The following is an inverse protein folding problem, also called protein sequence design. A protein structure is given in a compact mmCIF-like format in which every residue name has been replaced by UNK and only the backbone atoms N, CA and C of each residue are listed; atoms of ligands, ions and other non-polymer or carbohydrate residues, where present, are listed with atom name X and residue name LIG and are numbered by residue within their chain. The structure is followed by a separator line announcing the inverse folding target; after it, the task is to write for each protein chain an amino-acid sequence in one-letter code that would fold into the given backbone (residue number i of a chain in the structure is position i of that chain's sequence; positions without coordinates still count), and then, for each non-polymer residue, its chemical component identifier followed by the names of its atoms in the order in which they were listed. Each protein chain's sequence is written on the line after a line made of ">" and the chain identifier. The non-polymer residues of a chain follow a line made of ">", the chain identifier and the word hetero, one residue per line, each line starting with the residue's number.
data_IF_236361161362
#
_entry.id   IF_236361161362
#
_cell.length_a   1.000
_cell.length_b   1.000
_cell.length_c   1.000
_cell.angle_alpha   90.00
_cell.angle_beta   90.00
_cell.angle_gamma   90.00
#
_symmetry.space_group_name_H-M   'P 1'
#
loop_
_entity.id
_entity.type
_entity.pdbx_description
1 polymer ?
#
# COMPACT_ATOMS: atom_id res chain seq x y z
N UNK A 1 32.02 -31.50 59.10
CA UNK A 1 30.89 -31.84 58.50
C UNK A 1 30.11 -31.00 58.28
N UNK A 2 30.42 -29.30 57.98
CA UNK A 2 29.78 -28.03 57.11
C UNK A 2 30.59 -28.25 55.90
N UNK A 3 31.52 -28.49 55.41
CA UNK A 3 32.30 -28.85 53.85
C UNK A 3 31.96 -30.04 53.41
N UNK A 4 31.70 -31.08 53.80
CA UNK A 4 30.65 -32.09 53.18
C UNK A 4 29.49 -31.72 52.59
N UNK A 5 28.81 -30.90 53.51
CA UNK A 5 27.03 -30.38 53.12
C UNK A 5 27.22 -29.40 51.76
N UNK A 6 28.29 -28.60 51.94
CA UNK A 6 28.33 -27.98 50.84
C UNK A 6 28.66 -28.19 49.58
N UNK A 7 29.42 -29.58 49.63
CA UNK A 7 29.75 -30.29 48.04
C UNK A 7 28.64 -30.90 47.65
N UNK A 8 27.29 -31.52 48.70
CA UNK A 8 26.40 -32.68 48.59
C UNK A 8 25.29 -31.21 47.62
N UNK A 9 25.15 -30.48 48.38
CA UNK A 9 24.51 -29.43 48.14
C UNK A 9 25.04 -28.64 46.68
N UNK A 10 26.10 -28.62 45.96
CA UNK A 10 26.09 -28.07 44.83
C UNK A 10 25.98 -29.06 43.65
N UNK A 11 26.43 -30.78 44.09
CA UNK A 11 26.19 -31.41 43.18
C UNK A 11 24.48 -31.65 43.15
N UNK A 12 23.53 -31.39 44.13
CA UNK A 12 22.34 -31.48 43.97
C UNK A 12 22.01 -30.16 42.97
N UNK A 13 22.48 -29.40 42.86
CA UNK A 13 22.25 -27.64 42.10
C UNK A 13 22.36 -28.62 40.70
N UNK A 14 23.86 -28.92 40.30
CA UNK A 14 23.90 -29.16 39.26
C UNK A 14 23.03 -30.44 38.52
N UNK A 15 22.34 -31.29 39.51
CA UNK A 15 22.02 -32.21 38.80
C UNK A 15 20.45 -31.48 38.25
N UNK A 16 19.60 -30.32 39.07
CA UNK A 16 18.50 -29.70 38.73
C UNK A 16 18.22 -29.21 37.42
N UNK A 17 19.82 -28.67 37.36
CA UNK A 17 19.93 -27.56 35.81
C UNK A 17 20.10 -28.76 34.51
N UNK A 18 20.47 -29.71 34.63
CA UNK A 18 20.81 -30.56 33.36
C UNK A 18 19.26 -31.21 32.79
N UNK A 19 18.26 -30.60 33.62
CA UNK A 19 17.38 -31.39 33.26
C UNK A 19 16.08 -30.07 32.27
N UNK A 20 16.95 -28.71 31.54
CA UNK A 20 15.97 -28.02 30.98
C UNK A 20 15.78 -28.47 29.72
N UNK A 21 16.62 -28.97 29.26
CA UNK A 21 16.28 -29.45 28.04
C UNK A 21 14.97 -28.91 26.87
N UNK A 22 14.22 -29.63 27.73
CA UNK A 22 12.75 -29.29 27.53
C UNK A 22 11.82 -28.13 27.32
N UNK A 23 12.50 -26.89 28.29
CA UNK A 23 11.64 -25.58 27.88
C UNK A 23 12.31 -24.87 26.97
N UNK A 24 13.11 -25.46 26.16
CA UNK A 24 13.22 -24.93 24.59
C UNK A 24 12.41 -25.55 24.23
N UNK A 25 12.02 -26.60 23.58
CA UNK A 25 10.64 -27.33 23.12
C UNK A 25 9.24 -25.95 23.08
N UNK A 26 9.42 -25.35 24.36
CA UNK A 26 8.07 -24.13 24.72
C UNK A 26 8.44 -23.02 24.06
N UNK A 27 9.59 -22.42 23.91
CA UNK A 27 10.27 -21.17 23.95
C UNK A 27 10.67 -21.07 22.28
N UNK A 28 10.78 -22.63 21.78
CA UNK A 28 11.13 -22.76 20.28
C UNK A 28 10.51 -23.85 20.04
N UNK A 29 9.32 -24.03 19.12
CA UNK A 29 8.36 -24.81 18.81
C UNK A 29 9.21 -25.43 17.59
N UNK A 30 9.44 -26.51 17.52
CA UNK A 30 9.86 -27.32 16.29
C UNK A 30 9.04 -26.95 15.11
N UNK A 31 10.09 -26.67 14.18
CA UNK A 31 9.48 -25.76 13.01
C UNK A 31 8.83 -26.91 11.68
N UNK A 32 7.57 -27.35 12.56
CA UNK A 32 7.14 -28.27 11.90
C UNK A 32 6.17 -27.77 10.66
N UNK A 33 7.09 -27.50 9.37
CA UNK A 33 6.46 -27.30 8.63
C UNK A 33 5.40 -28.08 7.63
N UNK A 34 4.07 -27.19 7.61
CA UNK A 34 2.88 -28.51 6.73
C UNK A 34 4.04 -29.03 5.60
N UNK A 35 3.28 -30.51 5.54
CA UNK A 35 3.95 -31.50 4.26
C UNK A 35 3.09 -31.17 3.10
N UNK A 36 4.07 -29.95 2.60
CA UNK A 36 3.58 -29.79 1.10
C UNK A 36 3.53 -30.50 -0.16
N UNK A 37 3.72 -32.27 0.54
CA UNK A 37 3.51 -32.88 -0.46
C UNK A 37 2.63 -33.70 -0.08
N UNK A 38 1.98 -33.57 1.08
CA UNK A 38 0.60 -34.13 1.24
C UNK A 38 -1.05 -33.99 0.42
N UNK A 39 -0.91 -35.27 -0.16
CA UNK A 39 -1.97 -35.27 -1.51
C UNK A 39 -3.32 -35.68 -0.21
N UNK A 40 -4.00 -34.82 -0.11
CA UNK A 40 -5.34 -35.26 0.32
C UNK A 40 -6.80 -35.82 -0.73
N UNK A 41 -6.93 -37.07 -0.59
CA UNK A 41 -7.90 -37.78 -1.72
C UNK A 41 -9.01 -36.75 -1.42
N UNK A 42 -9.86 -36.13 -2.60
CA UNK A 42 -11.15 -35.68 -2.47
C UNK A 42 -12.20 -36.04 -2.64
N UNK A 43 -13.13 -36.22 -1.89
CA UNK A 43 -14.47 -37.31 -2.88
C UNK A 43 -14.90 -37.09 -4.10
N UNK A 44 -14.67 -38.49 -4.84
CA UNK A 44 -14.96 -38.29 -6.36
C UNK A 44 -16.16 -37.34 -6.83
N UNK A 45 -16.08 -36.33 -7.87
CA UNK A 45 -17.05 -35.73 -7.98
C UNK A 45 -17.95 -36.19 -8.91
N UNK A 46 -19.35 -36.58 -8.52
CA UNK A 46 -20.39 -36.93 -8.97
C UNK A 46 -21.07 -36.24 -9.80
N UNK A 47 -21.28 -36.35 -11.02
CA UNK A 47 -21.64 -35.15 -11.99
C UNK A 47 -23.27 -35.26 -11.44
N UNK A 48 -23.83 -34.27 -11.13
CA UNK A 48 -25.44 -34.25 -10.73
C UNK A 48 -26.19 -34.38 -12.36
N UNK A 49 -27.38 -34.87 -12.01
CA UNK A 49 -28.60 -35.55 -13.13
C UNK A 49 -28.64 -34.16 -13.95
N UNK A 50 -28.21 -33.18 -13.80
CA UNK A 50 -28.86 -32.28 -14.53
C UNK A 50 -27.93 -30.98 -15.00
N UNK A 51 -27.67 -31.07 -16.11
CA UNK A 51 -26.81 -30.30 -16.95
C UNK A 51 -27.27 -29.15 -17.48
N UNK A 52 -28.34 -28.77 -17.69
CA UNK A 52 -29.55 -28.00 -18.06
C UNK A 52 -28.71 -26.58 -17.65
N UNK A 53 -27.78 -26.31 -17.46
CA UNK A 53 -27.03 -25.25 -17.14
C UNK A 53 -27.18 -24.04 -18.10
N UNK A 54 -27.97 -23.22 -18.70
CA UNK A 54 -28.04 -22.58 -19.78
C UNK A 54 -26.34 -22.26 -19.86
N UNK A 55 -26.38 -22.07 -21.22
CA UNK A 55 -24.93 -21.43 -21.62
C UNK A 55 -24.91 -19.99 -21.17
N UNK A 56 -23.60 -19.50 -20.64
CA UNK A 56 -24.19 -18.01 -20.18
C UNK A 56 -23.76 -17.01 -21.27
N UNK A 57 -24.56 -16.21 -21.06
CA UNK A 57 -24.67 -14.94 -22.11
C UNK A 57 -23.01 -14.72 -22.18
N UNK A 58 -22.42 -14.55 -23.61
CA UNK A 58 -21.24 -13.39 -23.45
C UNK A 58 -21.29 -11.96 -23.13
N UNK A 59 -20.85 -11.91 -22.03
CA UNK A 59 -20.56 -10.36 -21.38
C UNK A 59 -20.86 -10.45 -19.90
N UNK A 60 -21.87 -11.43 -19.36
CA UNK A 60 -22.71 -11.54 -18.10
C UNK A 60 -21.38 -11.68 -17.47
N UNK A 61 -21.46 -11.27 -15.79
CA UNK A 61 -20.97 -11.19 -14.95
C UNK A 61 -20.03 -13.34 -14.57
N UNK A 62 -19.46 -13.24 -14.53
CA UNK A 62 -19.15 -14.46 -13.78
C UNK A 62 -19.42 -15.18 -12.83
N UNK A 63 -20.22 -15.95 -12.26
CA UNK A 63 -20.30 -16.50 -11.22
C UNK A 63 -18.75 -16.81 -10.27
N UNK A 64 -17.98 -16.87 -11.04
CA UNK A 64 -16.80 -18.02 -11.14
C UNK A 64 -15.35 -16.89 -10.66
N UNK A 65 -16.29 -15.80 -10.87
CA UNK A 65 -15.17 -14.39 -10.96
C UNK A 65 -14.51 -14.26 -9.60
N UNK A 66 -15.31 -14.49 -8.71
CA UNK A 66 -15.06 -14.36 -6.97
C UNK A 66 -13.55 -14.98 -6.72
N UNK A 67 -12.77 -13.95 -6.90
CA UNK A 67 -11.20 -14.15 -6.47
C UNK A 67 -11.06 -14.87 -4.92
N UNK A 68 -10.27 -15.83 -4.24
CA UNK A 68 -10.79 -16.30 -3.08
C UNK A 68 -9.73 -15.41 -2.05
N UNK A 69 -9.35 -14.37 -2.73
CA UNK A 69 -8.37 -13.67 -1.85
C UNK A 69 -9.66 -12.31 -1.38
N UNK A 70 -10.66 -11.91 -2.44
CA UNK A 70 -12.02 -10.70 -2.18
C UNK A 70 -12.94 -11.10 -1.47
N UNK A 71 -12.74 -12.58 -1.47
CA UNK A 71 -13.77 -13.16 -0.73
C UNK A 71 -12.99 -13.40 0.60
N UNK A 72 -12.11 -13.83 1.27
CA UNK A 72 -11.36 -14.12 2.51
C UNK A 72 -11.25 -12.51 2.64
N UNK A 73 -11.29 -11.89 2.20
CA UNK A 73 -11.46 -9.78 2.47
C UNK A 73 -13.08 -9.48 2.81
N UNK A 74 -13.55 -9.68 2.00
CA UNK A 74 -15.55 -9.40 3.16
C UNK A 74 -15.40 -10.45 3.67
N UNK A 75 -14.71 -11.95 3.96
CA UNK A 75 -15.13 -12.26 5.31
C UNK A 75 -14.69 -12.17 6.50
N UNK A 76 -13.11 -11.75 6.51
CA UNK A 76 -12.40 -10.92 7.82
C UNK A 76 -12.98 -9.58 8.36
N UNK A 77 -13.70 -8.84 7.09
CA UNK A 77 -13.53 -7.35 6.99
C UNK A 77 -15.00 -7.08 7.04
N UNK A 78 -15.93 -7.65 6.98
CA UNK A 78 -17.31 -7.56 6.83
C UNK A 78 -17.64 -6.73 5.63
N UNK A 79 -19.34 -6.92 5.08
CA UNK A 79 -19.86 -6.44 4.00
C UNK A 79 -19.64 -4.53 4.40
N UNK A 80 -18.53 -3.86 5.10
CA UNK A 80 -18.87 -2.27 5.00
C UNK A 80 -18.69 -1.70 3.90
N UNK A 81 -19.55 -1.38 3.14
CA UNK A 81 -19.54 -0.92 2.00
C UNK A 81 -18.60 -0.01 1.43
N UNK A 82 -17.31 -0.90 0.51
CA UNK A 82 -16.47 -0.38 -0.01
C UNK A 82 -16.81 0.09 -1.94
N UNK A 83 -17.72 0.80 -1.80
CA UNK A 83 -18.52 0.91 -3.43
C UNK A 83 -19.06 2.19 -3.96
N UNK A 84 -19.30 3.28 -3.28
CA UNK A 84 -19.31 4.46 -3.63
C UNK A 84 -18.24 5.58 -3.14
N UNK A 85 -17.41 6.00 -4.28
CA UNK A 85 -16.75 7.10 -4.76
C UNK A 85 -17.57 8.73 -4.61
N UNK A 86 -18.15 9.45 -3.46
CA UNK A 86 -18.61 10.26 -3.76
C UNK A 86 -17.69 11.21 -3.41
N UNK A 87 -17.84 12.41 -4.16
CA UNK A 87 -16.08 12.91 -3.81
C UNK A 87 -17.28 14.21 -3.10
N UNK A 88 -17.04 14.60 -1.31
CA UNK A 88 -17.22 15.31 -0.57
C UNK A 88 -18.30 14.54 0.81
N UNK A 89 -17.70 13.16 0.63
CA UNK A 89 -18.40 12.62 2.23
C UNK A 89 -17.51 12.79 3.20
N UNK A 90 -17.11 13.97 3.91
CA UNK A 90 -16.47 13.89 5.39
C UNK A 90 -16.79 12.72 5.54
N UNK A 91 -15.63 12.10 6.60
CA UNK A 91 -15.73 10.51 7.24
C UNK A 91 -16.90 10.79 8.29
N UNK A 92 -18.06 10.16 7.86
CA UNK A 92 -18.59 9.66 9.52
C UNK A 92 -18.43 8.83 9.39
N UNK A 93 -17.88 8.97 10.97
CA UNK A 93 -17.14 8.07 12.05
C UNK A 93 -18.40 6.82 12.31
N UNK A 94 -19.11 6.11 11.39
CA UNK A 94 -20.19 4.85 11.92
C UNK A 94 -20.02 4.10 11.12
N UNK A 95 -19.81 3.75 10.13
CA UNK A 95 -19.82 2.17 9.22
C UNK A 95 -18.97 1.49 10.49
N UNK A 96 -17.31 1.86 10.10
CA UNK A 96 -16.55 1.37 10.99
C UNK A 96 -16.81 1.31 12.84
N UNK A 97 -17.63 1.63 13.64
CA UNK A 97 -18.09 1.53 14.68
C UNK A 97 -19.15 0.98 15.22
N UNK A 98 -20.34 0.55 14.09
CA UNK A 98 -21.36 -0.31 14.08
C UNK A 98 -20.43 -1.56 14.15
N UNK A 99 -19.73 -1.93 13.23
CA UNK A 99 -18.91 -3.06 13.44
C UNK A 99 -18.07 -3.92 14.08
N UNK A 100 -17.39 -2.84 14.65
CA UNK A 100 -16.90 -3.49 16.43
C UNK A 100 -17.74 -3.80 17.18
N UNK A 101 -19.00 -2.57 17.69
CA UNK A 101 -20.17 -2.94 19.00
C UNK A 101 -20.67 -4.49 18.84
N UNK A 102 -20.83 -5.09 17.14
CA UNK A 102 -21.81 -6.06 17.21
C UNK A 102 -21.29 -7.50 17.53
N UNK A 103 -19.36 -7.73 16.91
CA UNK A 103 -18.90 -8.98 17.69
C UNK A 103 -17.96 -8.75 19.08
N UNK A 104 -17.98 -9.97 19.44
CA UNK A 104 -17.35 -9.34 21.37
C UNK A 104 -15.83 -9.78 20.81
N UNK A 105 -15.71 -10.68 20.06
CA UNK A 105 -14.10 -11.19 19.36
C UNK A 105 -13.11 -9.63 18.90
N UNK A 106 -14.31 -8.82 17.93
CA UNK A 106 -13.57 -7.89 17.40
C UNK A 106 -13.40 -6.52 18.35
N UNK A 107 -14.29 -6.63 19.46
CA UNK A 107 -14.40 -5.31 20.36
C UNK A 107 -12.92 -6.07 21.44
N UNK A 108 -12.40 -7.33 22.07
CA UNK A 108 -11.65 -7.99 22.42
C UNK A 108 -10.07 -7.53 22.26
N UNK A 109 -10.28 -7.33 20.16
CA UNK A 109 -8.90 -7.18 19.56
C UNK A 109 -8.98 -6.12 19.89
N UNK A 110 -9.72 -5.09 19.58
CA UNK A 110 -9.59 -3.20 19.72
C UNK A 110 -9.04 -2.81 21.09
N UNK A 111 -9.84 -3.74 22.01
CA UNK A 111 -9.22 -3.40 23.17
C UNK A 111 -7.55 -3.69 23.12
N UNK A 112 -7.13 -4.81 22.72
CA UNK A 112 -5.49 -4.95 22.76
C UNK A 112 -4.91 -4.10 22.11
N UNK A 113 -5.65 -3.63 20.64
CA UNK A 113 -4.89 -3.13 19.95
C UNK A 113 -4.91 -1.68 19.88
N UNK A 114 -5.55 -1.43 21.35
CA UNK A 114 -5.69 0.73 21.33
C UNK A 114 -6.73 1.16 20.97
N UNK A 115 -7.46 -0.21 19.96
CA UNK A 115 -8.53 1.12 18.75
C UNK A 115 -9.59 2.04 19.17
N UNK A 116 -9.90 1.51 20.42
CA UNK A 116 -11.07 2.24 21.03
C UNK A 116 -10.97 3.91 21.41
N UNK A 117 -9.30 4.22 21.85
CA UNK A 117 -8.20 5.85 21.84
C UNK A 117 -8.31 6.18 20.77
N UNK A 118 -8.52 5.57 19.57
CA UNK A 118 -7.40 6.00 17.87
C UNK A 118 -8.39 7.81 17.65
N UNK A 119 -7.54 8.79 17.83
CA UNK A 119 -8.04 10.07 17.36
C UNK A 119 -8.53 9.96 15.65
N UNK A 120 -10.22 10.44 15.85
CA UNK A 120 -10.48 10.45 14.58
C UNK A 120 -9.96 11.14 13.39
N UNK A 121 -9.30 12.47 13.75
CA UNK A 121 -8.77 13.21 13.13
C UNK A 121 -7.26 12.72 12.61
N UNK A 122 -6.51 11.77 13.16
CA UNK A 122 -4.93 11.23 13.10
C UNK A 122 -4.59 11.23 11.90
N UNK A 123 -5.18 11.00 10.67
CA UNK A 123 -5.44 11.29 9.27
C UNK A 123 -4.96 12.58 8.74
N UNK A 124 -5.61 13.55 9.28
CA UNK A 124 -5.54 15.37 9.27
C UNK A 124 -4.36 15.71 9.79
N UNK A 125 -3.68 14.98 10.98
CA UNK A 125 -2.42 15.25 11.24
C UNK A 125 -1.51 14.75 10.78
N UNK A 126 -1.63 13.56 10.17
CA UNK A 126 -0.43 12.50 9.54
C UNK A 126 -0.04 13.61 8.24
N UNK A 127 -0.91 13.47 7.65
CA UNK A 127 -1.07 14.53 6.42
C UNK A 127 -0.76 15.64 6.69
N UNK A 128 -1.23 16.71 7.91
CA UNK A 128 -0.18 17.97 7.70
C UNK A 128 1.14 18.00 7.85
N UNK A 129 1.41 16.81 8.99
CA UNK A 129 2.73 16.73 9.12
C UNK A 129 3.71 15.97 7.99
N UNK A 130 3.00 14.99 7.11
CA UNK A 130 3.59 14.97 5.79
C UNK A 130 4.00 15.74 4.56
N UNK A 131 2.79 16.57 4.99
CA UNK A 131 3.25 17.15 4.32
C UNK A 131 4.32 18.11 4.00
N UNK A 132 4.99 18.92 5.29
CA UNK A 132 5.79 19.32 5.83
C UNK A 132 7.37 18.88 4.98
N UNK A 133 7.09 16.89 5.34
CA UNK A 133 8.44 16.83 4.81
C UNK A 133 9.07 16.12 3.53
N UNK A 134 7.78 16.09 2.77
CA UNK A 134 7.64 16.19 1.29
C UNK A 134 8.10 17.16 0.51
N UNK A 135 7.94 18.99 1.24
CA UNK A 135 8.06 19.32 0.52
C UNK A 135 9.65 20.32 0.29
N UNK A 136 10.52 19.60 1.69
CA UNK A 136 11.45 20.14 1.91
C UNK A 136 12.59 19.00 1.44
N UNK A 137 12.22 17.60 1.48
CA UNK A 137 13.00 16.49 0.04
C UNK A 137 13.19 16.64 -0.99
N UNK A 138 11.91 17.38 -1.31
CA UNK A 138 11.90 17.93 -2.50
C UNK A 138 12.53 18.92 -3.45
N UNK A 139 12.58 20.06 -2.29
CA UNK A 139 13.93 20.93 -2.24
C UNK A 139 15.33 20.66 -2.78
N UNK A 140 15.88 19.93 -1.83
CA UNK A 140 16.77 19.37 -1.44
C UNK A 140 17.43 18.53 -2.69
N UNK A 141 16.19 17.20 -2.70
CA UNK A 141 16.53 16.57 -4.02
C UNK A 141 16.60 17.40 -5.59
N UNK A 142 15.63 18.26 -5.77
CA UNK A 142 15.65 18.99 -6.93
C UNK A 142 17.22 20.21 -7.59
N UNK A 143 17.98 20.94 -5.69
CA UNK A 143 18.67 21.51 -6.14
C UNK A 143 19.66 20.46 -6.93
N UNK A 144 19.75 19.69 -6.08
CA UNK A 144 21.01 18.39 -6.21
C UNK A 144 21.08 17.57 -7.80
N UNK A 145 19.47 17.60 -8.37
CA UNK A 145 19.71 17.15 -9.45
C UNK A 145 19.19 18.35 -11.00
N UNK A 146 19.19 19.33 -10.46
CA UNK A 146 19.38 20.59 -11.14
C UNK A 146 20.04 21.39 -10.60
N UNK A 147 20.79 21.23 -10.24
CA UNK A 147 22.46 21.98 -9.95
C UNK A 147 22.76 22.89 -11.03
N UNK A 148 22.52 22.85 -12.27
CA UNK A 148 22.67 23.81 -13.51
C UNK A 148 21.53 24.77 -13.94
N UNK A 149 21.63 25.78 -14.67
CA UNK A 149 21.03 26.89 -15.62
C UNK A 149 19.55 26.03 -15.56
N UNK A 150 18.40 26.12 -14.87
CA UNK A 150 17.26 25.41 -15.72
C UNK A 150 16.65 26.32 -16.36
N UNK A 151 15.75 26.21 -17.77
CA UNK A 151 14.99 26.67 -18.75
C UNK A 151 13.82 27.53 -17.85
N UNK A 152 13.69 28.59 -17.86
CA UNK A 152 12.55 28.84 -16.90
C UNK A 152 11.51 28.31 -16.95
N UNK A 153 10.46 27.81 -15.99
CA UNK A 153 9.60 26.86 -15.62
C UNK A 153 8.11 27.66 -16.83
N UNK A 154 7.43 27.15 -17.44
CA UNK A 154 6.53 27.66 -18.48
C UNK A 154 5.73 27.87 -17.16
N UNK A 155 4.84 29.07 -17.37
CA UNK A 155 3.93 30.31 -16.54
C UNK A 155 2.82 28.97 -16.95
N UNK A 156 1.65 28.86 -15.76
CA UNK A 156 0.45 28.01 -15.70
C UNK A 156 -0.60 28.96 -16.10
N UNK A 157 -1.24 28.27 -17.33
CA UNK A 157 -2.34 28.67 -17.87
C UNK A 157 -3.69 28.22 -17.27
N UNK A 158 -4.22 29.20 -16.84
CA UNK A 158 -5.84 29.39 -16.74
C UNK A 158 -6.56 28.46 -17.42
N UNK A 159 -6.84 27.31 -17.17
CA UNK A 159 -7.91 26.25 -17.59
C UNK A 159 -9.14 26.95 -18.54
N UNK A 160 -10.05 28.22 -17.29
CA UNK A 160 -11.13 28.33 -17.69
C UNK A 160 -10.91 29.26 -19.07
N UNK A 161 -9.88 30.40 -18.96
CA UNK A 161 -9.33 30.94 -19.82
C UNK A 161 -9.28 30.55 -21.26
N UNK A 162 -8.16 29.24 -21.50
CA UNK A 162 -7.96 28.83 -22.32
C UNK A 162 -8.84 28.06 -23.21
N UNK A 163 -10.22 27.55 -22.16
CA UNK A 163 -11.21 26.91 -22.58
C UNK A 163 -12.36 28.20 -23.41
N UNK A 164 -12.61 29.24 -22.78
CA UNK A 164 -12.75 30.09 -23.70
C UNK A 164 -12.33 30.80 -25.16
N UNK A 165 -11.07 30.87 -24.72
CA UNK A 165 -10.15 31.18 -25.77
C UNK A 165 -10.48 29.90 -27.29
N UNK A 166 -10.19 28.15 -26.93
CA UNK A 166 -10.42 27.34 -28.15
C UNK A 166 -12.02 27.44 -28.72
N UNK A 167 -13.23 27.83 -27.64
CA UNK A 167 -14.31 28.12 -28.07
C UNK A 167 -14.89 29.37 -29.43
N UNK A 168 -13.91 30.43 -28.89
CA UNK A 168 -14.03 31.65 -29.76
C UNK A 168 -13.31 31.29 -30.81
N UNK A 169 -11.97 31.08 -30.84
CA UNK A 169 -11.62 30.48 -32.10
C UNK A 169 -12.29 29.42 -33.01
N UNK A 170 -12.76 28.30 -32.61
CA UNK A 170 -13.65 27.19 -33.50
C UNK A 170 -14.56 27.96 -34.00
N UNK A 171 -15.55 28.89 -33.55
CA UNK A 171 -16.42 29.67 -34.12
C UNK A 171 -16.12 30.80 -35.46
N UNK A 172 -14.57 30.93 -35.00
CA UNK A 172 -14.10 32.19 -35.96
C UNK A 172 -13.66 31.42 -36.89
N UNK A 173 -13.53 30.10 -36.92
CA UNK A 173 -12.23 29.29 -38.07
C UNK A 173 -11.25 29.29 -37.95
N UNK A 174 -10.74 29.75 -37.07
CA UNK A 174 -9.49 29.90 -36.83
C UNK A 174 -8.30 28.59 -36.24
N UNK A 175 -7.10 28.44 -36.50
CA UNK A 175 -6.74 26.99 -36.11
C UNK A 175 -6.02 27.27 -34.60
N UNK A 176 -6.21 26.39 -33.64
CA UNK A 176 -6.17 26.41 -32.30
C UNK A 176 -4.55 27.33 -32.09
N UNK A 177 -3.78 26.56 -32.96
CA UNK A 177 -2.45 27.02 -32.77
C UNK A 177 -2.34 28.57 -32.88
N UNK A 178 -3.17 29.45 -32.96
CA UNK A 178 -3.26 31.22 -33.39
C UNK A 178 -3.29 31.02 -31.84
N UNK A 179 -2.03 31.39 -30.52
CA UNK A 179 -2.38 31.77 -29.70
C UNK A 179 -0.82 32.75 -29.73
N UNK A 180 -1.10 33.92 -28.36
CA UNK A 180 -0.11 35.05 -28.33
C UNK A 180 0.07 35.29 -26.82
N UNK A 181 0.96 34.67 -26.38
CA UNK A 181 2.37 34.34 -27.16
C UNK A 181 2.06 33.25 -27.87
N UNK A 182 3.04 32.66 -28.33
CA UNK A 182 3.06 30.98 -29.22
C UNK A 182 3.25 30.49 -28.60
N UNK A 183 2.29 28.95 -28.74
CA UNK A 183 2.38 28.13 -27.56
C UNK A 183 3.95 27.56 -27.30
N UNK A 184 4.32 27.13 -26.43
CA UNK A 184 5.89 26.44 -26.32
C UNK A 184 5.81 25.02 -26.98
N UNK A 185 6.56 25.17 -28.10
CA UNK A 185 6.51 24.26 -29.21
C UNK A 185 8.35 23.61 -28.93
N UNK A 186 7.68 22.04 -28.11
CA UNK A 186 8.66 21.28 -27.50
C UNK A 186 10.04 21.30 -28.90
N UNK A 187 10.91 21.97 -29.36
CA UNK A 187 12.22 21.98 -29.90
C UNK A 187 13.17 21.25 -29.53
N UNK A 188 13.81 19.95 -29.68
CA UNK A 188 14.72 19.02 -29.22
C UNK A 188 16.02 19.98 -29.77
N UNK A 189 16.77 20.04 -28.19
CA UNK A 189 18.26 21.19 -28.42
C UNK A 189 18.53 20.66 -29.38
N UNK A 190 19.14 21.32 -30.67
CA UNK A 190 20.54 20.97 -31.33
C UNK A 190 21.95 21.48 -30.34
N UNK A 191 22.16 21.40 -29.26
CA UNK A 191 23.22 21.61 -28.54
C UNK A 191 24.14 20.79 -28.09
N UNK A 192 23.41 19.59 -28.11
CA UNK A 192 24.21 18.58 -27.48
C UNK A 192 25.68 18.08 -28.15
N UNK A 193 26.33 18.83 -28.83
CA UNK A 193 27.66 18.58 -29.30
C UNK A 193 28.62 18.95 -27.68
N UNK A 194 28.64 17.58 -27.28
CA UNK A 194 29.57 17.29 -25.66
C UNK A 194 31.30 18.06 -26.27
N UNK A 195 31.17 18.81 -26.16
CA UNK A 195 32.70 19.84 -26.70
C UNK A 195 33.82 20.04 -25.28
N UNK A 196 33.29 19.87 -24.07
CA UNK A 196 33.51 20.14 -23.14
C UNK A 196 33.55 18.54 -22.21
N UNK A 197 34.97 17.71 -22.12
CA UNK A 197 35.04 16.94 -21.41
C UNK A 197 34.07 17.31 -19.81
N UNK A 198 33.06 16.76 -20.02
CA UNK A 198 32.23 16.67 -18.61
C UNK A 198 33.34 16.19 -17.22
N UNK A 199 33.00 17.13 -16.36
CA UNK A 199 33.36 16.90 -15.07
C UNK A 199 33.68 15.42 -14.27
N UNK A 200 32.40 14.64 -14.72
CA UNK A 200 32.65 13.31 -14.63
C UNK A 200 33.88 12.28 -15.32
N UNK A 201 33.75 12.77 -16.77
CA UNK A 201 34.74 12.11 -17.70
C UNK A 201 35.98 12.15 -16.84
N UNK A 202 36.51 13.14 -16.14
CA UNK A 202 37.57 13.00 -15.58
C UNK A 202 37.80 12.59 -14.07
N UNK A 203 36.97 12.12 -13.47
CA UNK A 203 36.59 12.15 -12.23
C UNK A 203 36.98 10.00 -11.89
N UNK A 204 36.17 9.28 -12.89
CA UNK A 204 35.84 7.92 -13.55
C UNK A 204 37.19 7.27 -14.06
N UNK A 205 38.49 8.02 -14.20
CA UNK A 205 39.37 7.69 -15.44
C UNK A 205 40.79 7.43 -14.48
#
# INVERSE_FOLDING_TARGET
>A
MIRSRWVIATFIAAVIISGCEDAQSVFSPPKNSPDEFAVYSRAPLSLPPNYALRPPVPGATRPQDIVPRKEAKKAIMGESGGGANIPGAAATPSASANFAADSPGVMALLRDAGGLDADPNIRAAINQETTIFTDQGAQFADKLLFWHKQKEKGVALDPDAEARRIRNAKAMGRPITDHDPPPPTIQRSKDRKLKNKSFWDRFFK
#
